data_IF_953544576297
#
_entry.id   IF_953544576297
#
_cell.length_a   1.000
_cell.length_b   1.000
_cell.length_c   1.000
_cell.angle_alpha   90.00
_cell.angle_beta   90.00
_cell.angle_gamma   90.00
#
_symmetry.space_group_name_H-M   'P 1'
#
loop_
_entity.id
_entity.type
_entity.pdbx_description
1 polymer ?
#
# COMPACT_ATOMS: atom_id res chain seq x y z
N UNK A 1 8.79 -1.24 -6.00
CA UNK A 1 9.44 -1.42 -5.17
C UNK A 1 10.40 -0.43 -4.48
N UNK A 2 10.04 1.08 -5.67
CA UNK A 2 11.00 1.84 -5.83
C UNK A 2 10.10 2.91 -4.20
N UNK A 3 8.67 3.43 -4.80
CA UNK A 3 8.19 4.00 -3.78
C UNK A 3 8.19 3.28 -2.07
N UNK A 4 8.43 1.96 -1.89
CA UNK A 4 8.34 1.01 -0.57
C UNK A 4 9.78 1.88 0.05
N UNK A 5 10.80 1.55 -0.80
CA UNK A 5 12.26 2.63 -0.10
C UNK A 5 12.17 4.01 -0.43
N UNK A 6 11.90 4.72 -1.73
CA UNK A 6 12.11 6.00 -1.77
C UNK A 6 10.74 6.96 -1.35
N UNK A 7 10.48 8.21 -1.45
CA UNK A 7 9.72 9.37 -1.07
C UNK A 7 8.60 9.61 -2.75
N UNK A 8 10.02 9.50 -3.75
CA UNK A 8 9.28 9.04 -5.42
C UNK A 8 9.55 8.42 -5.85
N UNK A 9 9.29 8.34 -7.42
CA UNK A 9 9.51 7.34 -8.15
C UNK A 9 9.51 8.09 -9.94
N UNK A 10 10.56 8.08 -10.82
CA UNK A 10 9.98 8.48 -11.64
C UNK A 10 9.11 7.10 -12.74
N UNK A 11 8.86 7.64 -13.34
CA UNK A 11 7.64 6.90 -14.64
C UNK A 11 8.15 7.00 -15.60
N UNK A 12 8.38 6.13 -16.60
CA UNK A 12 8.89 6.18 -18.10
C UNK A 12 8.61 5.21 -19.23
N UNK A 13 7.90 5.72 -20.24
CA UNK A 13 7.23 4.55 -21.15
C UNK A 13 7.37 5.27 -22.31
N UNK A 14 8.28 4.60 -23.20
CA UNK A 14 8.66 4.83 -24.65
C UNK A 14 7.35 4.15 -25.49
N UNK A 15 7.13 5.63 -26.18
CA UNK A 15 5.41 5.16 -27.49
C UNK A 15 4.53 4.97 -26.50
N UNK A 16 4.30 5.57 -25.52
CA UNK A 16 2.70 5.02 -24.49
C UNK A 16 1.45 5.41 -25.68
N UNK A 17 1.37 6.18 -26.26
CA UNK A 17 0.31 6.86 -26.97
C UNK A 17 0.97 7.33 -28.16
N UNK A 18 0.05 6.73 -30.04
CA UNK A 18 0.72 7.24 -30.97
C UNK A 18 2.17 7.72 -31.01
N UNK A 19 3.04 6.80 -30.50
CA UNK A 19 4.48 7.23 -30.73
C UNK A 19 4.76 8.45 -30.06
N UNK A 20 4.27 8.87 -28.93
CA UNK A 20 4.72 9.61 -27.66
C UNK A 20 5.01 9.04 -26.52
N UNK A 21 6.10 9.35 -26.11
CA UNK A 21 6.76 8.76 -24.72
C UNK A 21 6.04 9.70 -23.26
N UNK A 22 5.96 8.99 -22.70
CA UNK A 22 5.27 9.16 -21.16
C UNK A 22 6.65 9.18 -20.15
N UNK A 23 6.11 10.57 -19.80
CA UNK A 23 7.34 10.76 -18.81
C UNK A 23 6.52 11.53 -17.80
N UNK A 24 6.90 10.69 -16.66
CA UNK A 24 5.81 11.45 -14.82
C UNK A 24 6.47 11.16 -13.94
N UNK A 25 6.32 11.85 -12.74
CA UNK A 25 6.52 11.07 -11.44
C UNK A 25 5.23 11.05 -10.19
N UNK A 26 5.92 9.97 -9.53
CA UNK A 26 4.71 9.88 -8.45
C UNK A 26 5.36 9.48 -7.06
N UNK A 27 5.04 10.46 -5.94
CA UNK A 27 5.24 10.70 -4.46
C UNK A 27 4.82 9.30 -4.24
N UNK A 28 5.49 8.79 -3.00
CA UNK A 28 5.11 7.79 -1.78
C UNK A 28 3.40 8.55 -0.99
N UNK A 29 3.58 9.71 -1.52
CA UNK A 29 2.44 10.48 -0.56
C UNK A 29 1.37 10.17 -1.42
N UNK A 30 1.26 10.38 -2.90
CA UNK A 30 0.40 10.23 -3.61
C UNK A 30 -0.38 9.34 -4.26
N UNK A 31 0.54 8.18 -4.07
CA UNK A 31 0.72 6.72 -4.01
C UNK A 31 -0.59 6.35 -2.78
N UNK A 32 -0.25 6.64 -1.63
CA UNK A 32 -0.99 6.38 -0.03
C UNK A 32 -2.35 6.30 -0.18
N UNK A 33 -2.81 8.46 -0.92
CA UNK A 33 -3.62 9.02 -1.17
C UNK A 33 -4.54 7.84 -1.42
N UNK A 34 -4.25 7.53 -2.75
CA UNK A 34 -4.68 6.92 -4.34
C UNK A 34 -5.57 5.48 -3.60
N UNK A 35 -4.35 4.79 -2.39
CA UNK A 35 -4.92 3.18 -2.27
C UNK A 35 -5.34 3.74 -0.77
N UNK A 36 -5.95 5.01 -0.23
CA UNK A 36 -6.05 5.21 1.24
C UNK A 36 -7.56 3.89 1.61
N UNK A 37 -8.12 3.96 0.86
CA UNK A 37 -9.15 3.06 0.85
C UNK A 37 -9.11 1.82 1.38
N UNK A 38 -8.33 1.41 0.56
CA UNK A 38 -7.36 -0.06 0.60
C UNK A 38 -6.62 -0.27 1.67
N UNK A 39 -6.14 0.59 1.81
CA UNK A 39 -5.16 0.31 3.06
C UNK A 39 -6.04 0.24 4.73
N UNK A 40 -7.04 1.32 4.63
CA UNK A 40 -7.66 1.27 5.75
C UNK A 40 -8.69 -0.02 5.71
N UNK A 41 -9.07 -0.51 4.36
CA UNK A 41 -9.99 -1.77 4.81
C UNK A 41 -9.12 -3.09 5.05
N UNK A 42 -8.15 -3.52 5.18
CA UNK A 42 -7.02 -3.94 5.17
C UNK A 42 -7.62 -4.75 6.99
N UNK A 43 -8.14 -3.55 7.84
CA UNK A 43 -8.01 -3.64 9.59
C UNK A 43 -9.44 -4.17 9.84
N UNK A 44 -10.63 -4.37 8.41
CA UNK A 44 -11.93 -4.98 8.73
C UNK A 44 -10.99 -6.24 9.38
N UNK A 45 -10.55 -7.15 8.43
CA UNK A 45 -10.32 -8.63 8.66
C UNK A 45 -9.57 -8.69 9.72
N UNK A 46 -8.53 -8.22 10.78
CA UNK A 46 -8.18 -8.02 11.82
C UNK A 46 -8.91 -7.82 12.43
N UNK A 47 -9.69 -7.02 12.54
CA UNK A 47 -10.74 -6.66 13.79
C UNK A 47 -11.57 -8.34 13.78
N UNK A 48 -12.05 -8.17 12.92
CA UNK A 48 -13.42 -9.71 12.71
C UNK A 48 -12.02 -10.78 13.52
N UNK A 49 -10.85 -11.06 12.94
CA UNK A 49 -10.16 -12.36 13.58
C UNK A 49 -9.82 -12.36 15.12
N UNK A 50 -9.89 -11.13 15.60
CA UNK A 50 -10.13 -10.63 17.11
C UNK A 50 -11.34 -11.09 17.90
N UNK A 51 -12.22 -10.32 17.19
CA UNK A 51 -13.71 -10.53 17.50
C UNK A 51 -13.98 -11.97 17.77
N UNK A 52 -13.56 -12.83 16.70
CA UNK A 52 -13.71 -13.97 16.65
C UNK A 52 -13.15 -15.55 17.71
N UNK A 53 -11.75 -14.82 17.83
CA UNK A 53 -11.04 -15.46 18.93
C UNK A 53 -10.97 -15.14 20.25
N UNK A 54 -12.13 -13.82 20.47
CA UNK A 54 -12.59 -12.98 21.70
C UNK A 54 -11.22 -12.33 22.45
N UNK A 55 -10.68 -12.05 21.77
CA UNK A 55 -9.13 -11.22 22.08
C UNK A 55 -9.27 -9.53 21.77
N UNK A 56 -9.08 -9.15 23.12
CA UNK A 56 -8.57 -7.68 23.01
C UNK A 56 -7.05 -7.30 22.12
N UNK A 57 -7.42 -6.53 21.51
CA UNK A 57 -5.92 -5.86 20.93
C UNK A 57 -4.49 -5.62 21.79
N UNK A 58 -4.59 -5.58 23.16
CA UNK A 58 -3.61 -5.61 24.25
C UNK A 58 -3.02 -6.54 24.36
N UNK A 59 -3.87 -7.55 24.19
CA UNK A 59 -3.24 -9.23 24.67
C UNK A 59 -2.46 -9.51 23.42
N UNK A 60 -2.34 -9.17 22.43
CA UNK A 60 -1.41 -10.07 21.04
C UNK A 60 0.32 -9.68 21.82
N UNK A 61 1.13 -10.25 21.45
CA UNK A 61 2.46 -10.33 22.00
C UNK A 61 3.54 -10.45 20.59
N UNK A 62 3.00 -10.65 19.79
CA UNK A 62 3.72 -10.97 18.33
C UNK A 62 3.12 -10.25 17.49
N UNK A 63 3.82 -9.44 16.70
CA UNK A 63 2.69 -9.28 15.50
C UNK A 63 3.87 -10.18 14.03
N UNK A 64 3.71 -10.94 13.10
CA UNK A 64 4.36 -11.51 12.19
C UNK A 64 3.50 -10.58 11.25
N UNK A 65 4.64 -10.17 9.97
CA UNK A 65 4.37 -9.69 8.78
C UNK A 65 4.63 -10.51 7.83
N UNK A 66 4.17 -11.22 6.62
CA UNK A 66 4.34 -11.96 5.66
C UNK A 66 3.72 -11.59 4.42
N UNK A 67 4.27 -11.68 3.45
CA UNK A 67 4.25 -10.85 2.02
C UNK A 67 5.22 -10.27 1.78
N UNK A 68 4.63 -9.65 0.12
CA UNK A 68 5.53 -8.78 0.27
C UNK A 68 5.15 -7.54 -1.17
#
# INVERSE_FOLDING_TARGET
>A
RTLSSSSQASIEIDSLHEGVDFYSTITRARFEELCADLFRSTLEPVEKALRDAKMDKASIHEIVLVGG
#
